data_IF_602744249562
#
_entry.id   IF_602744249562
#
_cell.length_a   1.000
_cell.length_b   1.000
_cell.length_c   1.000
_cell.angle_alpha   90.00
_cell.angle_beta   90.00
_cell.angle_gamma   90.00
#
_symmetry.space_group_name_H-M   'P 1'
#
loop_
_entity.id
_entity.type
_entity.pdbx_description
1 polymer ?
#
# COMPACT_ATOMS: atom_id res chain seq x y z
N UNK A 1 12.99 42.19 41.36
CA UNK A 1 14.14 41.47 41.14
C UNK A 1 14.01 41.15 39.51
N UNK A 2 15.26 41.65 39.44
CA UNK A 2 15.83 41.82 37.73
C UNK A 2 16.46 40.65 36.88
N UNK A 3 16.00 39.95 35.86
CA UNK A 3 17.15 39.04 35.95
C UNK A 3 17.93 39.30 34.51
N UNK A 4 19.00 39.48 35.03
CA UNK A 4 20.02 39.99 34.57
C UNK A 4 20.77 38.36 33.97
N UNK A 5 20.29 38.18 32.41
CA UNK A 5 20.53 37.38 31.37
C UNK A 5 19.96 37.35 30.12
N UNK A 6 21.05 36.98 29.41
CA UNK A 6 20.13 36.97 27.66
C UNK A 6 18.70 36.15 27.78
N UNK A 7 17.75 36.77 27.37
CA UNK A 7 16.31 36.33 27.75
C UNK A 7 16.57 35.87 25.97
N UNK A 8 17.23 34.60 25.95
CA UNK A 8 16.70 33.11 24.83
C UNK A 8 15.57 32.90 24.87
N UNK A 9 14.54 33.23 24.21
CA UNK A 9 12.97 32.60 24.10
C UNK A 9 12.01 32.60 25.14
N UNK A 10 11.46 33.39 25.00
CA UNK A 10 9.69 33.80 25.45
C UNK A 10 8.79 33.31 24.70
N UNK A 11 8.35 31.78 24.78
CA UNK A 11 7.37 31.68 23.56
C UNK A 11 6.36 30.93 24.60
N UNK A 12 5.01 31.67 24.29
CA UNK A 12 3.81 31.43 25.13
C UNK A 12 3.17 29.80 23.96
N UNK A 13 3.45 28.59 24.40
CA UNK A 13 3.14 27.99 23.50
C UNK A 13 1.73 27.24 23.36
N UNK A 14 0.99 27.83 23.46
CA UNK A 14 -0.30 27.27 24.27
C UNK A 14 -1.76 28.31 22.95
N UNK A 15 -1.06 29.49 22.36
CA UNK A 15 -1.86 30.41 21.62
C UNK A 15 -1.11 31.53 20.99
N UNK A 16 -1.87 31.25 19.66
CA UNK A 16 -0.93 33.19 19.18
C UNK A 16 -1.25 33.95 20.37
N UNK A 17 -0.44 34.56 19.81
CA UNK A 17 0.05 36.17 20.46
C UNK A 17 -1.34 37.20 20.13
N UNK A 18 -1.43 38.12 21.18
CA UNK A 18 -2.82 39.60 20.77
C UNK A 18 -2.42 40.31 20.36
N UNK A 19 -3.06 40.91 19.45
CA UNK A 19 -2.24 42.26 19.22
C UNK A 19 -1.70 43.23 20.32
N UNK A 20 -2.21 43.19 21.50
CA UNK A 20 -1.71 43.94 22.60
C UNK A 20 -0.37 43.29 23.49
N UNK A 21 0.09 41.47 23.34
CA UNK A 21 0.94 41.10 23.50
C UNK A 21 2.43 41.47 22.35
N UNK A 22 1.72 41.56 21.13
CA UNK A 22 2.72 41.85 19.99
C UNK A 22 2.92 43.41 20.22
N UNK A 23 1.87 44.25 20.28
CA UNK A 23 2.46 45.74 20.79
C UNK A 23 2.96 45.88 21.49
N UNK A 24 3.14 44.62 22.83
CA UNK A 24 3.93 45.11 24.16
C UNK A 24 5.10 44.83 23.71
N UNK A 25 5.53 43.83 22.95
CA UNK A 25 6.95 43.48 22.56
C UNK A 25 7.95 44.38 21.51
N UNK A 26 6.87 44.61 20.68
CA UNK A 26 6.80 45.90 20.06
C UNK A 26 7.36 47.27 20.52
N UNK A 27 6.83 47.85 21.39
CA UNK A 27 6.56 48.94 22.08
C UNK A 27 7.36 49.27 23.05
N UNK A 28 7.82 48.38 23.80
CA UNK A 28 8.61 48.23 25.13
C UNK A 28 10.35 47.78 24.87
N UNK A 29 11.17 48.90 25.10
CA UNK A 29 12.37 48.55 24.57
C UNK A 29 13.19 48.23 25.51
N UNK A 30 13.09 46.84 25.70
CA UNK A 30 14.23 46.06 26.94
C UNK A 30 15.43 46.11 26.96
N UNK A 31 16.21 47.18 26.18
CA UNK A 31 17.63 47.96 26.15
C UNK A 31 18.08 46.61 24.98
N UNK A 32 17.46 45.90 24.24
CA UNK A 32 18.14 45.02 23.04
C UNK A 32 17.70 45.80 22.00
N UNK A 33 18.80 45.95 21.64
CA UNK A 33 18.73 46.76 20.08
C UNK A 33 18.32 46.09 18.99
N UNK A 34 17.38 46.70 18.05
CA UNK A 34 17.18 45.91 16.86
C UNK A 34 17.23 44.16 16.81
N UNK A 35 16.15 43.49 17.64
CA UNK A 35 15.61 42.28 17.10
C UNK A 35 14.34 42.69 16.49
N UNK A 36 13.55 42.78 15.98
CA UNK A 36 12.63 42.53 15.27
C UNK A 36 13.10 41.13 14.54
N UNK A 37 13.13 39.93 15.32
CA UNK A 37 13.27 38.67 15.25
C UNK A 37 12.99 38.46 16.93
N UNK A 38 11.28 37.87 17.19
CA UNK A 38 11.24 37.18 18.41
C UNK A 38 11.62 35.71 17.79
N UNK A 39 12.77 35.35 17.98
CA UNK A 39 13.19 33.98 17.09
C UNK A 39 12.70 33.02 17.79
N UNK A 40 11.62 32.71 17.06
CA UNK A 40 11.35 31.09 17.75
C UNK A 40 12.07 30.02 16.54
N UNK A 41 13.19 30.26 16.50
CA UNK A 41 14.03 29.96 15.47
C UNK A 41 15.15 29.51 15.57
N UNK A 42 15.42 28.31 15.14
CA UNK A 42 17.02 27.45 14.73
C UNK A 42 18.26 28.36 13.42
N UNK A 43 17.50 29.81 13.49
CA UNK A 43 17.80 30.63 12.47
C UNK A 43 17.53 30.54 10.63
N UNK A 44 16.79 29.81 10.50
CA UNK A 44 16.20 29.28 9.07
C UNK A 44 15.11 29.29 8.85
N UNK A 45 14.00 28.72 10.00
CA UNK A 45 12.19 28.77 9.35
C UNK A 45 11.62 29.94 10.52
N UNK A 46 11.42 30.33 9.66
CA UNK A 46 10.37 31.65 9.72
C UNK A 46 8.95 31.22 10.56
N UNK A 47 8.42 30.75 11.42
CA UNK A 47 7.12 30.86 11.66
C UNK A 47 6.44 32.32 11.75
N UNK A 48 4.83 32.28 12.04
CA UNK A 48 4.19 33.58 12.06
C UNK A 48 3.94 33.58 13.35
N UNK A 49 4.22 34.34 14.29
CA UNK A 49 3.61 34.26 15.84
C UNK A 49 2.32 34.75 16.03
N UNK A 50 1.32 34.92 15.07
CA UNK A 50 -0.10 35.26 15.02
C UNK A 50 -0.50 33.79 14.70
N UNK A 51 -0.48 32.86 14.20
CA UNK A 51 -0.70 31.47 13.91
C UNK A 51 0.30 30.53 14.97
N UNK A 52 -0.85 29.17 15.17
CA UNK A 52 -0.12 28.28 15.65
C UNK A 52 0.38 27.47 14.76
N UNK A 53 0.03 27.56 13.76
CA UNK A 53 0.16 26.40 12.48
C UNK A 53 0.39 27.16 11.52
N UNK A 54 1.51 27.36 11.26
CA UNK A 54 2.29 28.78 10.03
C UNK A 54 1.67 28.63 8.10
N UNK A 55 1.50 27.14 7.96
CA UNK A 55 1.32 26.92 6.53
C UNK A 55 0.55 25.91 6.31
N UNK A 56 -0.67 25.96 7.62
CA UNK A 56 -1.81 25.46 7.49
C UNK A 56 -2.07 23.99 7.25
N UNK A 57 -1.22 22.90 7.73
CA UNK A 57 -1.29 21.50 6.94
C UNK A 57 -1.89 21.24 8.04
N UNK A 58 -2.32 21.62 9.45
CA UNK A 58 -3.07 21.41 10.38
C UNK A 58 -1.84 20.75 11.65
N UNK A 59 -0.34 20.52 11.53
CA UNK A 59 0.29 20.37 12.43
C UNK A 59 0.49 21.91 12.97
N UNK A 60 0.99 21.92 14.59
CA UNK A 60 1.40 23.22 15.28
C UNK A 60 2.44 23.24 14.95
N UNK A 61 3.05 24.40 14.42
CA UNK A 61 4.04 24.60 14.87
C UNK A 61 5.41 24.16 15.66
N UNK A 62 4.79 23.64 17.10
CA UNK A 62 5.73 23.30 18.07
C UNK A 62 6.05 21.84 17.82
N UNK A 63 4.89 21.07 17.26
CA UNK A 63 5.32 20.23 17.13
C UNK A 63 6.11 19.70 15.98
N UNK A 64 5.84 20.53 14.92
CA UNK A 64 6.58 20.36 13.78
C UNK A 64 8.58 20.46 14.21
N UNK A 65 9.05 21.56 15.20
CA UNK A 65 10.15 21.72 15.86
C UNK A 65 10.69 20.63 16.61
N UNK A 66 10.04 19.93 17.47
CA UNK A 66 10.17 18.99 18.72
C UNK A 66 9.48 17.71 18.22
N UNK A 67 10.05 16.45 18.52
CA UNK A 67 10.13 15.21 18.16
C UNK A 67 8.55 15.29 19.07
N UNK A 68 7.69 14.72 18.37
CA UNK A 68 6.43 14.61 18.61
C UNK A 68 5.77 13.62 19.59
N UNK A 69 4.85 13.33 19.38
CA UNK A 69 4.00 11.68 19.93
C UNK A 69 4.39 10.85 18.64
N UNK A 70 4.56 11.69 17.29
CA UNK A 70 4.76 10.42 16.00
C UNK A 70 6.00 10.59 16.06
N UNK A 71 6.66 10.94 16.46
CA UNK A 71 8.51 10.67 16.25
C UNK A 71 9.24 11.59 15.07
N UNK A 72 8.44 12.42 14.66
CA UNK A 72 8.82 13.34 13.46
C UNK A 72 9.16 14.64 13.37
N UNK A 73 10.14 15.41 12.73
CA UNK A 73 10.42 16.38 12.57
C UNK A 73 10.17 17.17 11.29
N UNK A 74 9.29 18.19 10.85
CA UNK A 74 8.63 18.95 9.78
C UNK A 74 9.30 20.18 9.50
N UNK A 75 9.11 20.85 8.43
CA UNK A 75 9.10 22.49 8.08
C UNK A 75 8.11 22.78 8.08
N UNK A 76 7.24 23.81 9.57
CA UNK A 76 6.18 24.35 9.81
C UNK A 76 5.91 25.52 9.60
N UNK A 77 7.28 25.83 8.14
CA UNK A 77 6.52 27.04 6.94
C UNK A 77 6.56 26.14 5.41
N UNK A 78 5.85 24.53 5.50
CA UNK A 78 6.02 23.94 4.29
C UNK A 78 4.96 22.80 4.39
N UNK A 79 3.61 23.13 3.75
CA UNK A 79 2.85 22.15 3.86
C UNK A 79 3.57 20.47 3.55
N UNK A 80 3.97 20.73 2.81
CA UNK A 80 4.91 19.29 2.07
C UNK A 80 6.07 19.12 2.54
N UNK A 81 6.78 18.90 3.71
CA UNK A 81 8.27 19.03 4.12
C UNK A 81 9.62 17.98 3.34
N UNK A 82 9.16 16.61 2.50
CA UNK A 82 10.04 16.02 1.37
C UNK A 82 9.83 16.06 0.32
N UNK A 83 8.51 16.90 -0.17
CA UNK A 83 7.90 17.30 -1.21
C UNK A 83 7.16 16.48 -2.17
N UNK A 84 6.69 15.21 -1.85
CA UNK A 84 6.10 14.13 -1.88
C UNK A 84 4.64 14.25 -2.72
N UNK A 85 3.88 15.48 -2.50
CA UNK A 85 2.08 16.14 -2.40
C UNK A 85 1.27 15.75 -1.48
N UNK A 86 2.16 14.64 -0.46
CA UNK A 86 1.69 14.16 0.90
C UNK A 86 1.33 15.37 1.76
N UNK A 87 0.18 16.09 2.46
CA UNK A 87 1.18 17.16 3.21
C UNK A 87 1.34 16.50 4.69
N UNK A 88 1.75 17.20 5.46
CA UNK A 88 3.07 16.54 6.43
C UNK A 88 1.78 15.89 7.62
N UNK A 89 0.66 16.64 8.09
CA UNK A 89 -0.41 15.95 8.32
C UNK A 89 -0.62 15.20 8.08
N UNK A 90 -1.48 14.81 6.51
CA UNK A 90 -1.65 13.59 6.35
C UNK A 90 -0.76 12.23 6.54
N UNK A 91 0.45 12.52 6.31
CA UNK A 91 1.21 11.08 6.53
C UNK A 91 1.11 11.02 7.92
N UNK A 92 1.25 11.94 8.89
CA UNK A 92 1.46 11.37 10.19
C UNK A 92 0.09 10.92 10.66
N UNK A 93 -1.01 11.78 10.01
CA UNK A 93 -2.48 10.91 10.86
C UNK A 93 -2.95 10.47 9.92
N UNK A 94 -2.90 10.37 9.19
CA UNK A 94 -3.81 9.57 7.54
C UNK A 94 -3.02 8.28 6.82
N UNK A 95 -2.21 8.26 6.65
CA UNK A 95 -1.16 7.23 5.77
C UNK A 95 -0.22 6.10 6.85
N UNK A 96 -0.07 7.21 7.84
CA UNK A 96 1.36 6.91 8.67
C UNK A 96 2.49 6.39 7.62
N UNK A 97 2.90 7.18 6.88
CA UNK A 97 4.13 7.48 6.00
C UNK A 97 5.05 8.80 6.93
N UNK A 98 6.18 8.54 6.40
CA UNK A 98 7.19 9.39 6.67
C UNK A 98 7.26 11.23 5.72
N UNK A 99 7.20 12.03 7.49
CA UNK A 99 6.99 13.33 6.13
C UNK A 99 7.84 13.77 5.49
N UNK A 100 8.87 13.06 6.45
CA UNK A 100 10.94 13.68 5.86
C UNK A 100 11.22 12.93 5.04
N UNK A 101 10.53 11.80 4.15
CA UNK A 101 10.97 10.87 3.05
C UNK A 101 10.28 10.44 1.98
N UNK A 102 10.05 11.32 0.80
CA UNK A 102 9.10 11.07 -0.20
C UNK A 102 9.25 9.09 -0.70
N UNK A 103 9.67 8.52 -0.02
CA UNK A 103 9.79 6.86 -0.19
C UNK A 103 9.90 6.80 1.05
N UNK A 104 8.70 6.23 1.53
CA UNK A 104 9.05 5.37 2.91
C UNK A 104 9.97 4.42 3.59
N UNK A 105 9.56 3.28 2.12
CA UNK A 105 9.92 1.65 2.49
C UNK A 105 11.45 2.01 1.43
N UNK A 106 11.19 2.62 0.60
CA UNK A 106 12.44 3.07 -0.32
C UNK A 106 12.39 2.16 -0.86
N UNK A 107 11.57 1.77 -1.68
CA UNK A 107 11.17 1.18 -3.08
C UNK A 107 11.54 1.44 -4.76
N UNK A 108 11.50 3.16 -4.70
CA UNK A 108 11.81 4.14 -5.66
C UNK A 108 10.42 4.42 -5.37
N UNK A 109 9.30 4.45 -5.43
CA UNK A 109 8.00 4.65 -5.63
C UNK A 109 7.63 5.50 -4.72
N UNK A 110 6.81 6.97 -4.73
CA UNK A 110 6.85 7.96 -4.51
C UNK A 110 5.87 7.95 -2.85
N UNK A 111 5.64 7.76 -1.67
CA UNK A 111 4.32 7.54 -1.08
C UNK A 111 3.20 7.98 -1.96
N UNK A 112 2.87 8.78 -2.43
CA UNK A 112 1.77 9.86 -3.13
C UNK A 112 1.07 8.70 -4.27
N UNK A 113 2.17 7.81 -4.93
CA UNK A 113 1.14 6.97 -5.64
C UNK A 113 2.20 5.35 -5.26
N UNK A 114 2.08 5.25 -4.51
CA UNK A 114 2.26 3.90 -3.80
C UNK A 114 0.86 3.40 -2.92
N UNK A 115 1.06 2.22 -3.25
CA UNK A 115 -0.54 1.33 -2.98
C UNK A 115 0.02 0.77 -1.36
N UNK A 116 1.33 0.57 -1.39
CA UNK A 116 1.95 -0.43 -0.11
C UNK A 116 2.98 0.60 0.09
N UNK A 117 3.11 1.58 0.67
CA UNK A 117 4.47 2.32 1.65
C UNK A 117 5.01 2.12 2.54
N UNK A 118 4.55 0.50 2.58
CA UNK A 118 5.50 0.04 4.39
C UNK A 118 6.35 -1.54 3.68
N UNK A 119 5.73 -1.84 2.38
CA UNK A 119 6.54 -3.18 1.44
C UNK A 119 7.07 -2.60 0.64
N UNK A 120 8.32 -2.89 0.68
CA UNK A 120 9.13 -2.31 -0.06
C UNK A 120 9.36 -3.45 -1.53
N UNK A 121 8.48 -4.41 -1.65
CA UNK A 121 8.24 -5.72 -2.37
C UNK A 121 7.25 -5.41 -3.20
N UNK A 122 6.07 -4.28 -3.22
CA UNK A 122 4.70 -4.12 -3.90
C UNK A 122 4.81 -2.36 -3.53
N UNK A 123 3.88 -2.09 -5.02
CA UNK A 123 3.71 -0.73 -5.76
C UNK A 123 2.26 -0.67 -6.26
N UNK A 124 1.83 -1.29 -6.63
CA UNK A 124 0.64 -1.13 -7.57
C UNK A 124 -0.28 -2.66 -7.37
N UNK A 125 -1.53 -2.42 -6.92
CA UNK A 125 -2.59 -2.83 -6.73
C UNK A 125 -3.52 -3.07 -8.07
N UNK A 126 -3.39 -3.82 -8.73
CA UNK A 126 -4.08 -3.33 -10.39
C UNK A 126 -5.52 -3.57 -10.19
N UNK A 127 -5.79 -4.57 -9.67
CA UNK A 127 -7.22 -4.78 -9.44
C UNK A 127 -7.78 -4.73 -8.27
N UNK A 128 -7.18 -3.92 -7.17
CA UNK A 128 -8.30 -3.27 -5.89
C UNK A 128 -8.28 -4.52 -4.95
N UNK A 129 -7.88 -5.96 -4.63
CA UNK A 129 -7.99 -7.03 -3.99
C UNK A 129 -6.77 -6.66 -3.05
N UNK A 130 -5.93 -6.13 -2.51
CA UNK A 130 -5.48 -5.72 -1.68
C UNK A 130 -4.11 -6.71 -1.72
N UNK A 131 -3.34 -7.38 -2.56
CA UNK A 131 -2.41 -7.81 -3.03
C UNK A 131 -1.69 -7.32 -4.04
N UNK A 132 -0.35 -6.51 -4.06
CA UNK A 132 0.71 -6.15 -4.89
C UNK A 132 0.55 -7.34 -5.82
N UNK A 133 1.13 -6.45 -7.57
CA UNK A 133 0.84 -7.02 -8.72
C UNK A 133 2.41 -7.64 -8.70
N UNK A 134 3.32 -7.51 -7.49
CA UNK A 134 4.59 -8.55 -7.89
C UNK A 134 4.31 -10.13 -6.95
N UNK A 135 3.60 -10.02 -5.95
CA UNK A 135 3.20 -11.77 -5.44
C UNK A 135 1.97 -11.64 -5.64
N UNK A 136 1.14 -11.32 -6.48
CA UNK A 136 0.07 -11.81 -6.96
C UNK A 136 -0.08 -12.26 -8.08
N UNK A 137 -0.71 -13.84 -8.16
CA UNK A 137 -0.19 -14.74 -9.20
C UNK A 137 -1.51 -14.29 -10.83
N UNK A 138 -3.16 -13.54 -9.93
CA UNK A 138 -3.81 -13.20 -10.87
C UNK A 138 -4.14 -11.38 -10.91
N UNK A 139 -3.11 -10.74 -10.96
CA UNK A 139 -2.86 -9.26 -11.26
C UNK A 139 -4.14 -8.84 -11.74
N UNK A 140 -5.08 -9.39 -12.49
CA UNK A 140 -6.21 -8.59 -13.32
C UNK A 140 -7.70 -9.15 -12.58
N UNK A 141 -8.00 -10.09 -11.56
CA UNK A 141 -8.94 -10.68 -11.14
C UNK A 141 -9.08 -10.60 -9.41
N UNK A 142 -9.63 -9.91 -9.42
CA UNK A 142 -9.76 -9.47 -7.69
C UNK A 142 -10.20 -10.36 -7.02
N UNK A 143 -10.70 -11.30 -6.85
CA UNK A 143 -11.10 -12.75 -5.97
C UNK A 143 -10.42 -13.84 -6.51
N UNK A 144 -9.07 -13.62 -6.86
CA UNK A 144 -7.78 -14.69 -6.97
C UNK A 144 -6.98 -14.17 -6.82
N UNK A 145 -6.00 -14.27 -5.69
CA UNK A 145 -5.11 -13.78 -5.46
C UNK A 145 -3.27 -14.84 -5.58
N UNK A 146 -3.76 -16.16 -4.95
CA UNK A 146 -2.91 -16.97 -4.58
C UNK A 146 -3.03 -18.81 -5.98
N UNK A 147 -2.22 -18.96 -6.58
CA UNK A 147 -2.27 -20.27 -7.27
C UNK A 147 -1.34 -21.20 -6.20
N UNK A 148 -1.84 -22.15 -5.28
CA UNK A 148 -1.23 -22.67 -4.64
C UNK A 148 -0.22 -24.12 -5.22
N UNK A 149 -0.75 -24.84 -6.04
CA UNK A 149 -0.15 -25.85 -6.96
C UNK A 149 0.65 -25.44 -7.98
N UNK A 150 0.72 -24.23 -8.49
CA UNK A 150 1.18 -23.72 -10.04
C UNK A 150 0.64 -24.16 -10.98
N UNK A 151 -0.69 -24.75 -11.27
CA UNK A 151 -1.37 -25.17 -12.64
C UNK A 151 -2.19 -23.67 -13.45
N UNK A 152 -1.69 -22.96 -12.59
CA UNK A 152 -2.74 -21.18 -13.81
C UNK A 152 -4.65 -21.30 -13.10
N UNK A 153 -4.41 -21.87 -12.05
CA UNK A 153 -6.31 -22.07 -11.95
C UNK A 153 -5.73 -20.99 -10.24
N UNK A 154 -6.98 -20.55 -9.80
CA UNK A 154 -6.76 -19.68 -8.83
C UNK A 154 -7.02 -20.76 -7.71
N UNK A 155 -6.41 -20.38 -6.32
CA UNK A 155 -7.33 -21.06 -5.31
C UNK A 155 -8.50 -21.23 -4.67
N UNK A 156 -8.85 -19.74 -4.70
CA UNK A 156 -11.00 -19.85 -4.28
C UNK A 156 -11.49 -19.99 -5.40
N UNK A 157 -10.99 -20.43 -7.10
CA UNK A 157 -11.78 -20.67 -7.80
C UNK A 157 -11.94 -22.32 -7.98
N UNK A 158 -11.07 -22.95 -7.73
CA UNK A 158 -11.11 -24.29 -7.47
C UNK A 158 -11.73 -24.53 -5.79
N UNK A 159 -11.49 -23.69 -5.01
CA UNK A 159 -12.20 -24.37 -3.60
C UNK A 159 -13.75 -23.76 -3.95
N UNK A 160 -13.98 -23.03 -4.70
CA UNK A 160 -15.29 -22.81 -5.12
C UNK A 160 -15.89 -23.40 -6.27
N UNK A 161 -15.43 -23.90 -7.50
CA UNK A 161 -15.60 -25.16 -8.12
C UNK A 161 -16.88 -26.43 -8.05
N UNK A 162 -17.58 -26.68 -9.34
CA UNK A 162 -18.41 -27.78 -8.74
C UNK A 162 -18.45 -28.68 -10.17
N UNK A 163 -17.76 -29.60 -10.51
CA UNK A 163 -17.24 -30.79 -9.10
C UNK A 163 -15.73 -30.10 -8.74
N UNK A 164 -15.67 -29.63 -7.36
CA UNK A 164 -13.94 -29.26 -6.83
C UNK A 164 -13.33 -29.72 -6.68
N UNK A 165 -12.54 -29.28 -7.45
CA UNK A 165 -10.36 -29.65 -7.63
C UNK A 165 -9.88 -29.04 -6.82
N UNK A 166 -8.77 -29.63 -6.43
CA UNK A 166 -7.88 -29.20 -4.82
C UNK A 166 -6.69 -28.53 -5.67
N UNK A 167 -7.15 -27.01 -4.85
CA UNK A 167 -6.00 -25.98 -4.97
C UNK A 167 -4.52 -26.20 -3.99
N UNK A 168 -4.10 -27.59 -4.18
CA UNK A 168 -2.66 -27.99 -3.76
C UNK A 168 -2.26 -29.12 -4.29
N UNK A 169 -2.98 -29.57 -5.64
CA UNK A 169 -2.82 -30.63 -6.47
C UNK A 169 -2.75 -30.66 -7.76
N UNK A 170 -2.14 -30.03 -8.73
CA UNK A 170 -2.28 -29.49 -10.21
C UNK A 170 -3.42 -30.57 -11.11
N UNK A 171 -3.50 -32.10 -10.63
CA UNK A 171 -3.74 -32.94 -10.84
C UNK A 171 -4.37 -33.92 -10.05
N UNK A 172 -6.10 -33.32 -9.70
CA UNK A 172 -6.30 -33.77 -8.46
C UNK A 172 -7.19 -34.87 -8.79
N UNK A 173 -7.77 -35.75 -9.79
CA UNK A 173 -7.81 -37.02 -10.05
C UNK A 173 -6.33 -38.09 -10.11
N UNK A 174 -5.15 -37.72 -10.28
CA UNK A 174 -4.12 -38.73 -10.67
C UNK A 174 -4.01 -39.07 -11.95
N UNK A 175 -4.52 -38.66 -12.90
CA UNK A 175 -4.74 -39.26 -14.34
C UNK A 175 -3.44 -39.23 -15.28
N UNK A 176 -2.86 -37.75 -14.92
CA UNK A 176 -1.77 -36.88 -15.77
C UNK A 176 -2.22 -35.73 -16.30
N UNK A 177 -3.29 -35.55 -16.88
CA UNK A 177 -3.77 -34.51 -17.05
C UNK A 177 -3.86 -33.16 -15.54
N UNK A 178 -3.84 -31.58 -16.09
CA UNK A 178 -3.84 -31.19 -15.42
C UNK A 178 -5.49 -30.39 -14.95
N UNK A 179 -5.48 -30.05 -13.84
CA UNK A 179 -6.50 -29.00 -13.82
C UNK A 179 -6.61 -28.49 -14.47
N UNK A 180 -5.85 -27.36 -14.18
CA UNK A 180 -5.47 -26.01 -15.34
C UNK A 180 -4.79 -26.02 -16.12
N UNK A 181 -4.83 -24.98 -17.02
CA UNK A 181 -4.24 -24.93 -18.64
C UNK A 181 -2.97 -25.18 -18.81
N UNK A 182 -2.18 -25.34 -17.71
CA UNK A 182 -0.42 -25.19 -18.12
C UNK A 182 -0.22 -26.53 -17.33
N UNK A 183 0.86 -26.91 -18.22
CA UNK A 183 2.09 -28.37 -17.87
C UNK A 183 2.41 -27.87 -16.27
N UNK A 184 2.37 -28.54 -15.35
CA UNK A 184 3.44 -28.87 -13.92
C UNK A 184 4.18 -30.07 -14.08
N UNK A 185 5.47 -29.31 -13.51
CA UNK A 185 6.72 -30.20 -13.49
C UNK A 185 7.54 -29.20 -12.37
N UNK A 186 7.67 -30.52 -11.47
CA UNK A 186 8.33 -30.37 -10.55
C UNK A 186 9.40 -30.76 -9.98
N UNK A 187 10.78 -30.56 -10.02
CA UNK A 187 12.00 -30.62 -9.68
C UNK A 187 12.76 -31.81 -10.91
N UNK A 188 11.92 -31.37 -12.24
CA UNK A 188 12.44 -32.14 -13.50
C UNK A 188 11.34 -33.50 -13.24
N UNK A 189 10.51 -33.78 -12.70
CA UNK A 189 9.39 -34.66 -12.44
C UNK A 189 8.47 -33.92 -13.32
N UNK A 190 7.57 -34.69 -14.06
CA UNK A 190 6.38 -34.26 -14.70
C UNK A 190 4.90 -34.44 -13.89
N UNK A 191 4.45 -33.17 -13.47
CA UNK A 191 3.67 -34.03 -12.42
C UNK A 191 2.11 -34.25 -13.47
N UNK A 192 1.79 -33.74 -14.61
CA UNK A 192 0.43 -33.63 -15.15
C UNK A 192 0.91 -32.72 -16.38
N UNK A 193 -0.29 -33.01 -17.43
CA UNK A 193 0.37 -32.57 -18.86
C UNK A 193 -1.15 -31.96 -19.26
N UNK A 194 -1.36 -31.23 -20.20
CA UNK A 194 -1.94 -29.97 -20.40
C UNK A 194 -3.54 -30.15 -19.36
N UNK A 195 -4.51 -29.66 -20.25
CA UNK A 195 -5.78 -29.03 -19.30
C UNK A 195 -6.90 -30.14 -19.48
N UNK A 196 -7.12 -30.66 -18.29
CA UNK A 196 -8.52 -32.12 -18.29
C UNK A 196 -9.68 -31.09 -18.41
N UNK A 197 -10.80 -31.48 -19.21
CA UNK A 197 -11.85 -31.31 -18.97
C UNK A 197 -12.98 -31.87 -17.73
N UNK A 198 -12.05 -33.05 -17.50
CA UNK A 198 -13.16 -33.64 -16.41
C UNK A 198 -11.76 -33.88 -14.92
N UNK A 199 -11.33 -32.61 -14.44
CA UNK A 199 -10.50 -32.91 -13.00
C UNK A 199 -10.88 -33.67 -12.29
N UNK A 200 -12.24 -34.36 -12.01
CA UNK A 200 -12.59 -35.16 -11.33
C UNK A 200 -12.94 -36.63 -11.49
N UNK A 201 -12.55 -36.86 -12.75
CA UNK A 201 -12.83 -38.18 -12.95
C UNK A 201 -11.87 -38.62 -14.15
N UNK A 202 -10.57 -39.60 -13.08
CA UNK A 202 -9.22 -39.95 -13.94
C UNK A 202 -9.51 -40.46 -15.12
N UNK A 203 -10.98 -41.19 -15.64
CA UNK A 203 -10.62 -41.48 -16.64
C UNK A 203 -11.29 -41.12 -17.85
N UNK A 204 -11.56 -39.70 -17.51
CA UNK A 204 -11.84 -38.75 -18.10
C UNK A 204 -10.90 -37.70 -18.83
N UNK A 205 -10.17 -37.30 -19.66
CA UNK A 205 -9.32 -35.87 -19.33
C UNK A 205 -9.78 -35.14 -20.59
N UNK A 206 -11.02 -35.72 -21.86
CA UNK A 206 -11.26 -34.64 -23.10
C UNK A 206 -12.33 -34.61 -23.53
N UNK A 207 -13.40 -33.60 -23.95
CA UNK A 207 -14.65 -33.69 -24.58
C UNK A 207 -14.35 -33.03 -25.96
N UNK A 208 -14.47 -33.92 -26.87
CA UNK A 208 -13.82 -33.05 -28.48
C UNK A 208 -14.92 -32.74 -29.15
N UNK A 209 -16.08 -32.65 -28.59
CA UNK A 209 -17.49 -32.57 -29.13
C UNK A 209 -18.17 -31.30 -28.02
N UNK A 210 -17.74 -31.59 -27.31
CA UNK A 210 -18.60 -30.32 -25.66
C UNK A 210 -20.06 -30.55 -25.63
N UNK A 211 -20.35 -32.06 -25.77
CA UNK A 211 -21.30 -32.19 -25.30
C UNK A 211 -21.38 -32.77 -23.68
N UNK A 212 -20.33 -32.59 -23.38
CA UNK A 212 -20.06 -33.23 -21.75
C UNK A 212 -20.26 -34.42 -21.45
N UNK A 213 -19.88 -35.38 -22.25
CA UNK A 213 -19.56 -36.74 -22.14
C UNK A 213 -17.91 -37.12 -22.25
N UNK A 214 -16.72 -37.70 -21.71
CA UNK A 214 -15.90 -38.00 -22.02
C UNK A 214 -15.26 -38.58 -23.17
N UNK A 215 -14.59 -38.52 -24.10
CA UNK A 215 -13.80 -39.29 -25.10
C UNK A 215 -13.67 -40.73 -24.82
N UNK A 216 -13.43 -41.00 -24.26
CA UNK A 216 -12.74 -42.69 -23.19
C UNK A 216 -14.70 -43.12 -23.17
N UNK A 217 -15.71 -42.55 -22.69
CA UNK A 217 -16.88 -43.00 -22.21
C UNK A 217 -17.91 -42.67 -23.05
N UNK A 218 -18.04 -41.83 -24.17
CA UNK A 218 -18.28 -41.57 -25.17
C UNK A 218 -18.48 -42.45 -26.79
N UNK A 219 -19.26 -43.27 -27.25
CA UNK A 219 -19.71 -43.65 -28.11
C UNK A 219 -19.38 -43.13 -29.54
N UNK A 220 -19.01 -42.45 -29.41
CA UNK A 220 -19.22 -41.53 -30.41
C UNK A 220 -18.44 -40.03 -30.70
N UNK A 221 -17.01 -39.90 -29.51
CA UNK A 221 -15.99 -38.70 -29.62
C UNK A 221 -16.13 -37.51 -30.63
N UNK A 222 -17.03 -37.25 -31.33
CA UNK A 222 -16.86 -36.49 -32.74
C UNK A 222 -18.14 -36.10 -33.47
N UNK A 223 -18.83 -36.49 -32.67
CA UNK A 223 -20.92 -36.11 -32.99
C UNK A 223 -21.78 -36.01 -31.35
N UNK A 224 -21.52 -34.66 -31.45
CA UNK A 224 -22.37 -33.98 -30.37
C UNK A 224 -24.01 -33.92 -29.88
N UNK A 225 -24.25 -34.65 -30.89
CA UNK A 225 -25.53 -34.80 -30.92
C UNK A 225 -26.12 -36.46 -30.58
N UNK A 226 -25.16 -37.60 -30.00
CA UNK A 226 -25.33 -38.53 -30.06
C UNK A 226 -25.82 -38.37 -28.35
N UNK A 227 -27.22 -38.43 -28.24
CA UNK A 227 -27.61 -38.00 -26.34
C UNK A 227 -27.62 -39.31 -25.86
N UNK A 228 -26.95 -40.56 -26.13
CA UNK A 228 -26.81 -41.40 -25.97
C UNK A 228 -25.29 -42.35 -25.51
N UNK A 229 -25.24 -42.16 -24.29
CA UNK A 229 -24.25 -43.03 -23.89
C UNK A 229 -24.74 -43.35 -22.02
#
# INVERSE_FOLDING_TARGET
EYLNGTIDNIALWSRAFTDDEMRYFYEQPLGIGNYANIRVDDGKRFTNPNSIDTDGDGLSDNEEFYYGMDGFLTDPTNIDTDGDSLSDFYEVMVSGTNPTTNDTDGDTITDDVDFFPFDSTEWVDTDGDGYGDNLDFFPFDKNESFDSDFDSLGDNYELLSNPQTNNTKPDTDDDGYCDGPVNVTIADIQVCIGNDIFPTIGSEWSDKDGDGVGDNSDACPDDNRDWKD
#
